data_IF_396916076217
#
_entry.id   IF_396916076217
#
_cell.length_a   1.000
_cell.length_b   1.000
_cell.length_c   1.000
_cell.angle_alpha   90.00
_cell.angle_beta   90.00
_cell.angle_gamma   90.00
#
_symmetry.space_group_name_H-M   'P 1'
#
loop_
_entity.id
_entity.type
_entity.pdbx_description
1 polymer ?
#
# COMPACT_ATOMS: atom_id res chain seq x y z
N UNK A 1 -56.16 9.74 -55.56
CA UNK A 1 -56.21 10.25 -53.62
C UNK A 1 -55.66 9.33 -53.10
N UNK A 2 -54.68 9.49 -52.27
CA UNK A 2 -53.85 8.93 -51.40
C UNK A 2 -54.88 9.52 -50.20
N UNK A 3 -55.07 8.35 -49.33
CA UNK A 3 -55.79 7.89 -48.15
C UNK A 3 -54.52 8.56 -47.09
N UNK A 4 -54.35 9.48 -46.66
CA UNK A 4 -53.61 9.97 -45.49
C UNK A 4 -54.12 9.14 -43.89
N UNK A 5 -53.38 8.46 -43.95
CA UNK A 5 -54.00 7.70 -42.33
C UNK A 5 -53.26 8.29 -41.30
N UNK A 6 -54.07 8.95 -40.40
CA UNK A 6 -53.56 9.53 -39.19
C UNK A 6 -53.73 8.88 -38.08
N UNK A 7 -52.45 8.37 -37.38
CA UNK A 7 -52.48 7.64 -36.42
C UNK A 7 -52.94 7.96 -35.24
N UNK A 8 -53.85 7.14 -34.38
CA UNK A 8 -54.47 6.91 -33.10
C UNK A 8 -53.37 7.40 -31.92
N UNK A 9 -54.34 7.63 -31.16
CA UNK A 9 -54.01 8.27 -29.87
C UNK A 9 -53.12 7.06 -29.27
N UNK A 10 -53.64 5.96 -29.18
CA UNK A 10 -53.04 4.50 -28.40
C UNK A 10 -51.92 4.10 -29.19
N UNK A 11 -52.02 4.08 -30.71
CA UNK A 11 -50.65 3.63 -31.06
C UNK A 11 -49.10 4.78 -31.04
N UNK A 12 -49.81 5.90 -30.95
CA UNK A 12 -48.43 6.72 -30.24
C UNK A 12 -48.32 6.18 -28.61
N UNK A 13 -49.16 6.28 -27.68
CA UNK A 13 -48.80 5.63 -26.52
C UNK A 13 -48.30 4.38 -26.60
N UNK A 14 -48.93 3.45 -26.98
CA UNK A 14 -47.87 1.97 -27.04
C UNK A 14 -46.36 2.05 -27.52
N UNK A 15 -46.47 2.64 -29.28
CA UNK A 15 -44.83 3.25 -29.11
C UNK A 15 -44.23 3.64 -28.29
N UNK A 16 -44.18 4.91 -27.57
CA UNK A 16 -43.64 5.45 -26.59
C UNK A 16 -43.27 4.44 -25.51
N UNK A 17 -44.09 3.95 -24.90
CA UNK A 17 -44.25 2.47 -23.94
C UNK A 17 -43.26 1.56 -24.75
N UNK A 18 -42.98 1.38 -25.76
CA UNK A 18 -42.20 -0.26 -26.23
C UNK A 18 -40.96 0.66 -26.59
N UNK A 19 -40.65 1.81 -26.71
CA UNK A 19 -39.28 2.59 -27.10
C UNK A 19 -38.74 2.25 -25.76
N UNK A 20 -39.64 2.85 -24.51
CA UNK A 20 -39.19 2.85 -23.50
C UNK A 20 -38.41 1.41 -22.58
N UNK A 21 -39.40 0.81 -22.83
CA UNK A 21 -39.35 -0.25 -22.43
C UNK A 21 -37.58 -1.16 -22.93
N UNK A 22 -38.17 -0.87 -24.10
CA UNK A 22 -36.48 -1.41 -24.72
C UNK A 22 -35.02 -0.57 -24.23
N UNK A 23 -35.24 0.75 -24.05
CA UNK A 23 -34.18 1.55 -23.71
C UNK A 23 -33.94 1.02 -22.77
N UNK A 24 -34.77 1.16 -21.79
CA UNK A 24 -34.28 0.41 -20.51
C UNK A 24 -33.63 -0.68 -20.42
N UNK A 25 -34.06 -2.02 -21.05
CA UNK A 25 -33.24 -3.45 -20.91
C UNK A 25 -32.30 -3.33 -21.89
N UNK A 26 -31.86 -2.41 -22.61
CA UNK A 26 -30.72 -2.01 -23.36
C UNK A 26 -29.14 -1.17 -22.38
N UNK A 27 -30.05 -0.16 -21.63
CA UNK A 27 -28.95 0.56 -20.76
C UNK A 27 -28.75 -0.31 -19.65
N UNK A 28 -29.70 -1.42 -19.26
CA UNK A 28 -29.62 -2.08 -18.07
C UNK A 28 -28.35 -2.87 -18.11
N UNK A 29 -27.81 -3.52 -19.03
CA UNK A 29 -26.24 -4.12 -19.33
C UNK A 29 -25.28 -3.18 -19.27
N UNK A 30 -25.13 -1.99 -19.49
CA UNK A 30 -24.03 -0.90 -19.94
C UNK A 30 -24.24 -0.40 -18.36
N UNK A 31 -24.69 -0.42 -17.74
CA UNK A 31 -24.68 0.41 -16.22
C UNK A 31 -24.28 -0.39 -15.42
N UNK A 32 -24.56 -2.08 -15.60
CA UNK A 32 -23.64 -2.83 -15.18
C UNK A 32 -22.24 -3.21 -15.62
N UNK A 33 -21.88 -3.24 -16.59
CA UNK A 33 -20.22 -3.33 -17.88
C UNK A 33 -19.49 -1.91 -16.71
N UNK A 34 -20.27 -0.63 -16.74
CA UNK A 34 -19.54 0.66 -16.33
C UNK A 34 -19.24 0.30 -15.20
N UNK A 35 -20.01 -0.11 -14.34
CA UNK A 35 -19.95 -0.45 -12.88
C UNK A 35 -18.86 -1.04 -12.70
N UNK A 36 -18.83 -2.54 -12.98
CA UNK A 36 -17.59 -3.67 -12.94
C UNK A 36 -16.27 -2.90 -13.45
N UNK A 37 -16.47 -1.73 -14.45
CA UNK A 37 -14.92 -1.56 -14.87
C UNK A 37 -14.33 -0.92 -14.34
N UNK A 38 -15.20 0.18 -13.47
CA UNK A 38 -14.77 1.21 -12.19
C UNK A 38 -14.43 0.31 -10.95
N UNK A 39 -14.94 -1.08 -10.77
CA UNK A 39 -14.63 -1.76 -9.48
C UNK A 39 -13.14 -2.26 -9.56
N UNK A 40 -12.71 -2.61 -10.90
CA UNK A 40 -11.96 -3.74 -11.30
C UNK A 40 -10.76 -2.46 -12.20
N UNK A 41 -10.97 -0.95 -12.01
CA UNK A 41 -9.75 -0.02 -12.14
C UNK A 41 -9.49 -0.04 -10.66
N UNK A 42 -10.06 0.15 -9.92
CA UNK A 42 -9.91 0.92 -8.71
C UNK A 42 -9.07 -0.63 -7.77
N UNK A 43 -9.41 -1.73 -7.93
CA UNK A 43 -8.89 -2.49 -7.98
C UNK A 43 -6.87 -2.80 -8.28
N UNK A 44 -7.16 -2.77 -9.35
CA UNK A 44 -5.50 -2.34 -10.69
C UNK A 44 -4.94 -1.49 -9.94
N UNK A 45 -5.52 -0.10 -9.61
CA UNK A 45 -4.85 1.21 -8.88
C UNK A 45 -4.06 0.62 -7.69
N UNK A 46 -4.65 -0.26 -6.63
CA UNK A 46 -3.86 -0.35 -5.37
C UNK A 46 -3.38 -1.74 -5.74
N UNK A 47 -3.32 -2.57 -5.82
CA UNK A 47 -2.33 -3.76 -6.63
C UNK A 47 -1.26 -2.92 -6.92
N UNK A 48 -1.56 -2.36 -7.80
CA UNK A 48 0.13 -1.35 -8.85
C UNK A 48 0.62 0.14 -7.09
N UNK A 49 -0.24 0.16 -6.24
CA UNK A 49 0.70 0.66 -5.61
C UNK A 49 0.96 0.35 -4.57
N UNK A 50 0.73 -0.84 -3.97
CA UNK A 50 1.11 -1.40 -3.43
C UNK A 50 2.44 -2.32 -3.61
N UNK A 51 2.46 -3.35 -5.36
CA UNK A 51 3.85 -3.59 -6.03
C UNK A 51 4.90 -2.18 -6.13
N UNK A 52 4.66 -1.13 -6.36
CA UNK A 52 5.43 0.03 -6.19
C UNK A 52 5.89 0.25 -4.85
N UNK A 53 5.35 0.25 -4.11
CA UNK A 53 6.13 0.85 -2.74
C UNK A 53 6.82 -0.94 -2.02
N UNK A 54 6.58 -2.26 -2.42
CA UNK A 54 7.48 -2.96 -2.57
C UNK A 54 9.06 -2.90 -2.83
N UNK A 55 8.91 -2.48 -4.42
CA UNK A 55 9.96 -2.12 -5.12
C UNK A 55 10.68 -1.01 -4.41
N UNK A 56 10.42 -0.44 -4.18
CA UNK A 56 10.99 0.94 -3.36
C UNK A 56 11.54 0.74 -2.21
N UNK A 57 10.56 -0.04 -1.43
CA UNK A 57 11.48 -0.95 -0.41
C UNK A 57 12.57 -1.77 -0.44
N UNK A 58 12.45 -2.91 -1.46
CA UNK A 58 13.59 -3.33 -1.79
C UNK A 58 14.86 -2.91 -2.71
N UNK A 59 14.25 -1.60 -3.48
CA UNK A 59 15.46 -1.04 -3.57
C UNK A 59 16.13 -0.19 -2.55
N UNK A 60 15.66 0.27 -1.59
CA UNK A 60 16.30 1.11 -0.61
C UNK A 60 17.39 -0.27 0.19
N UNK A 61 16.75 -1.16 0.11
CA UNK A 61 17.28 -2.25 1.24
C UNK A 61 18.30 -2.46 0.47
N UNK A 62 18.45 -3.24 -0.90
CA UNK A 62 19.49 -3.11 -2.26
C UNK A 62 20.72 -2.34 -1.59
N UNK A 63 20.31 -1.34 -1.52
CA UNK A 63 21.36 -0.15 -1.26
C UNK A 63 22.12 -0.04 -0.11
N UNK A 64 21.56 -1.34 0.68
CA UNK A 64 21.84 -1.15 1.80
C UNK A 64 24.02 -1.25 2.13
N UNK A 65 24.48 -0.46 3.22
CA UNK A 65 25.91 -0.53 3.45
C UNK A 65 26.26 -1.94 4.19
N UNK A 66 26.16 -3.10 3.24
CA UNK A 66 26.40 -4.26 3.65
C UNK A 66 28.03 -4.06 4.56
N UNK A 67 28.75 -2.85 4.81
CA UNK A 67 30.22 -3.74 5.89
C UNK A 67 29.99 -3.17 6.94
N UNK A 68 28.52 -2.49 7.36
CA UNK A 68 28.34 -1.36 8.86
C UNK A 68 27.69 -2.99 9.36
N UNK A 69 28.01 -3.09 10.48
CA UNK A 69 27.25 -4.11 11.73
C UNK A 69 26.17 -3.99 12.22
N UNK A 70 25.52 -2.63 12.24
CA UNK A 70 23.98 -2.59 12.17
C UNK A 70 23.77 -1.99 11.00
N UNK A 71 23.52 -3.02 9.80
CA UNK A 71 22.84 -2.47 8.92
C UNK A 71 21.34 -2.27 8.91
N UNK A 72 20.42 -3.58 9.55
CA UNK A 72 19.42 -3.80 9.82
C UNK A 72 18.65 -3.38 10.97
N UNK A 73 17.81 -3.04 11.25
CA UNK A 73 17.12 -2.77 12.63
C UNK A 73 15.27 -3.01 12.28
N UNK A 74 15.01 -4.12 12.91
CA UNK A 74 13.58 -4.33 12.64
C UNK A 74 13.00 -4.71 14.26
N UNK A 75 11.88 -3.41 14.25
CA UNK A 75 11.18 -3.49 15.23
C UNK A 75 9.70 -4.05 15.59
N UNK A 76 9.40 -5.63 15.91
CA UNK A 76 7.86 -5.22 16.69
C UNK A 76 7.21 -4.26 17.15
N UNK A 77 6.48 -4.33 16.28
CA UNK A 77 5.57 -3.09 16.92
C UNK A 77 3.87 -3.15 16.04
N UNK A 78 2.90 -3.17 17.14
CA UNK A 78 1.46 -3.41 16.89
C UNK A 78 0.59 -2.23 16.68
N UNK A 79 -0.36 -1.88 15.58
CA UNK A 79 -1.72 -0.99 16.12
C UNK A 79 -2.48 -1.08 16.95
N UNK A 80 -3.30 0.06 16.81
CA UNK A 80 -4.06 0.25 18.40
C UNK A 80 -5.44 -1.01 17.80
N UNK A 81 -5.38 -1.44 16.74
CA UNK A 81 -6.39 -2.44 15.92
C UNK A 81 -5.27 -4.09 16.17
N UNK A 82 -4.62 -4.18 16.87
CA UNK A 82 -3.70 -5.67 16.80
C UNK A 82 -3.32 -6.04 15.34
N UNK A 83 -2.76 -5.01 14.02
CA UNK A 83 -2.22 -5.39 13.27
C UNK A 83 -0.94 -4.90 13.28
N UNK A 84 0.09 -5.93 12.75
CA UNK A 84 1.72 -5.45 12.80
C UNK A 84 1.72 -4.25 11.95
N UNK A 85 2.53 -3.65 12.40
CA UNK A 85 2.99 -2.49 12.21
C UNK A 85 4.51 -2.09 12.58
N UNK A 86 5.20 -3.14 11.95
CA UNK A 86 6.65 -3.12 12.37
C UNK A 86 7.45 -2.05 11.68
N UNK A 87 8.57 -1.78 12.48
CA UNK A 87 9.53 -0.47 11.81
C UNK A 87 10.75 -1.25 11.55
N UNK A 88 10.99 -0.78 9.87
CA UNK A 88 12.15 -1.11 9.29
C UNK A 88 13.25 0.00 9.09
N UNK A 89 13.95 -0.13 9.63
CA UNK A 89 15.33 0.44 9.29
C UNK A 89 16.34 0.12 8.56
N UNK A 90 16.91 0.70 7.54
CA UNK A 90 18.49 0.34 7.01
C UNK A 90 19.09 1.29 6.85
N UNK A 91 20.91 1.13 6.82
CA UNK A 91 21.52 2.05 6.51
C UNK A 91 22.14 1.67 5.41
N UNK A 92 21.57 3.38 4.27
CA UNK A 92 21.87 3.02 3.03
C UNK A 92 22.86 3.96 2.88
N UNK A 93 23.93 4.03 2.12
CA UNK A 93 24.93 4.21 1.36
C UNK A 93 24.82 5.85 0.25
N UNK A 94 23.45 5.47 -0.18
CA UNK A 94 23.09 6.23 -1.36
C UNK A 94 21.75 6.38 -1.06
N UNK A 95 21.25 7.31 -0.06
CA UNK A 95 19.69 7.01 -0.13
C UNK A 95 19.39 8.00 -1.54
N UNK A 96 17.75 7.78 -1.91
CA UNK A 96 17.52 8.20 -3.58
C UNK A 96 17.52 9.52 -3.62
N UNK A 97 18.04 9.75 -2.95
CA UNK A 97 18.13 11.77 -3.04
C UNK A 97 19.45 11.95 -3.58
N UNK A 98 19.71 12.70 -4.53
CA UNK A 98 21.16 12.81 -4.68
C UNK A 98 21.69 13.81 -4.05
N UNK A 99 23.06 13.69 -3.50
CA UNK A 99 23.87 14.59 -2.51
C UNK A 99 23.61 14.45 -1.20
N UNK A 100 22.38 13.28 -0.72
CA UNK A 100 22.58 12.82 0.74
C UNK A 100 23.75 12.28 1.20
N UNK A 101 24.14 12.46 2.48
CA UNK A 101 25.26 11.86 2.55
C UNK A 101 24.42 10.18 3.29
N UNK A 102 25.50 9.36 3.27
CA UNK A 102 24.74 7.97 4.23
C UNK A 102 24.09 8.14 5.47
N UNK A 103 23.03 7.36 5.54
CA UNK A 103 21.91 7.46 6.39
C UNK A 103 21.23 6.51 6.93
N UNK A 104 20.13 6.35 7.90
CA UNK A 104 19.29 5.43 8.03
C UNK A 104 18.00 5.70 7.35
N UNK A 105 17.54 4.80 6.66
CA UNK A 105 16.10 4.92 5.84
C UNK A 105 15.17 4.26 7.05
N UNK A 106 14.04 4.89 7.28
CA UNK A 106 13.33 4.33 8.48
C UNK A 106 11.71 4.14 7.72
N UNK A 107 10.72 3.10 7.69
CA UNK A 107 10.13 2.84 7.03
C UNK A 107 8.75 2.56 8.56
N UNK A 108 7.54 3.27 8.87
CA UNK A 108 7.36 3.19 9.57
C UNK A 108 5.57 3.36 9.07
N UNK A 109 4.57 2.71 9.82
CA UNK A 109 3.13 3.09 9.54
C UNK A 109 2.66 4.24 10.68
N UNK A 110 1.69 4.84 10.15
CA UNK A 110 1.31 6.39 10.87
C UNK A 110 -0.46 6.04 10.78
N UNK A 111 -1.16 5.45 12.16
CA UNK A 111 -2.67 5.73 12.07
C UNK A 111 -2.65 7.36 12.27
N UNK A 112 -3.90 7.59 11.51
CA UNK A 112 -4.19 8.75 11.28
C UNK A 112 -5.20 9.28 12.60
N UNK A 113 -5.39 10.55 12.73
CA UNK A 113 -6.04 10.90 14.01
C UNK A 113 -5.39 10.83 15.43
N UNK A 114 -3.85 10.19 15.45
CA UNK A 114 -3.30 10.30 17.05
C UNK A 114 -2.57 10.91 17.55
N UNK A 115 -2.04 12.15 16.12
CA UNK A 115 -0.74 12.65 16.68
C UNK A 115 -1.12 14.35 16.12
N UNK A 116 -2.03 14.45 14.79
CA UNK A 116 -2.19 15.19 14.25
C UNK A 116 -3.60 15.25 13.58
N UNK A 117 -4.68 16.25 13.75
CA UNK A 117 -6.08 15.79 12.84
C UNK A 117 -6.16 15.43 11.24
N UNK A 118 -4.99 16.49 10.52
CA UNK A 118 -5.05 15.95 9.35
C UNK A 118 -3.69 15.01 9.00
N UNK A 119 -3.06 14.24 10.17
CA UNK A 119 -2.27 13.58 9.44
C UNK A 119 -2.32 12.27 8.70
N UNK A 120 -2.11 11.83 7.51
CA UNK A 120 -2.87 11.11 6.58
C UNK A 120 -2.35 9.32 7.19
N UNK A 121 -2.94 8.56 7.37
CA UNK A 121 -2.88 7.63 7.71
C UNK A 121 -1.91 6.83 6.29
N UNK A 122 -1.08 5.76 6.88
CA UNK A 122 -0.62 5.06 6.00
C UNK A 122 1.23 4.78 5.99
N UNK A 123 1.78 3.94 4.99
CA UNK A 123 3.31 4.09 5.37
C UNK A 123 4.00 5.32 5.04
N UNK A 124 4.96 5.54 6.22
CA UNK A 124 5.91 6.37 5.63
C UNK A 124 7.08 6.07 5.93
N UNK A 125 7.90 6.95 4.99
CA UNK A 125 9.93 6.81 5.27
C UNK A 125 10.31 7.85 5.56
N UNK A 126 11.01 7.75 6.07
CA UNK A 126 12.22 8.97 6.82
C UNK A 126 13.41 8.63 6.10
N UNK A 127 14.56 9.83 6.30
CA UNK A 127 15.83 9.77 5.71
C UNK A 127 16.48 10.25 6.78
N UNK A 128 17.00 9.80 7.61
CA UNK A 128 17.91 10.66 8.47
C UNK A 128 19.65 10.12 8.64
N UNK A 129 19.91 11.83 7.93
CA UNK A 129 21.50 11.49 7.34
C UNK A 129 21.88 11.39 8.87
N UNK A 130 23.83 10.56 8.86
CA UNK A 130 24.37 10.48 9.16
C UNK A 130 24.57 9.76 10.70
N UNK A 131 22.90 9.41 10.87
CA UNK A 131 22.66 8.14 12.08
C UNK A 131 22.54 6.97 11.78
N UNK A 132 23.05 6.08 12.89
CA UNK A 132 23.10 4.98 12.91
C UNK A 132 21.72 4.13 12.81
N UNK A 133 21.36 2.70 12.55
CA UNK A 133 19.43 2.60 12.63
C UNK A 133 19.51 2.14 14.33
N UNK A 134 20.38 2.34 15.22
CA UNK A 134 20.64 1.63 16.52
C UNK A 134 20.01 3.05 17.24
N UNK A 135 20.53 4.21 16.78
CA UNK A 135 20.42 5.60 17.36
C UNK A 135 19.30 6.07 17.40
N UNK A 136 18.32 5.74 16.30
CA UNK A 136 17.10 6.17 15.82
C UNK A 136 16.05 5.50 16.86
N UNK A 137 15.42 6.77 17.49
CA UNK A 137 14.02 6.63 18.26
C UNK A 137 12.74 6.38 17.46
N UNK A 138 12.21 5.36 16.88
CA UNK A 138 10.64 5.35 15.71
C UNK A 138 9.74 6.23 16.11
N UNK A 139 9.72 6.21 17.69
CA UNK A 139 8.26 6.70 18.02
C UNK A 139 8.80 8.20 18.31
N UNK A 140 9.78 9.13 18.00
CA UNK A 140 10.02 10.41 17.71
C UNK A 140 10.19 10.71 16.40
N UNK A 141 9.85 9.93 15.85
CA UNK A 141 9.67 10.48 14.14
C UNK A 141 8.53 11.36 13.88
N UNK A 142 9.04 12.67 13.57
CA UNK A 142 8.10 14.06 13.12
C UNK A 142 7.53 12.69 11.66
N UNK A 143 6.22 13.24 11.51
CA UNK A 143 5.31 13.11 10.47
C UNK A 143 5.72 13.26 9.26
N UNK A 144 5.36 14.79 10.08
CA UNK A 144 6.00 15.91 8.73
C UNK A 144 7.11 15.94 8.04
N UNK A 145 7.90 15.52 8.40
CA UNK A 145 9.29 15.37 8.55
C UNK A 145 9.48 14.14 7.48
N UNK A 146 8.55 13.53 7.41
CA UNK A 146 8.50 12.18 6.61
C UNK A 146 7.79 12.14 4.81
N UNK A 147 8.16 11.26 4.10
CA UNK A 147 7.79 11.19 3.38
C UNK A 147 6.43 9.88 3.07
N UNK A 148 4.68 10.15 2.79
CA UNK A 148 3.99 9.66 2.66
C UNK A 148 4.39 8.55 1.43
N UNK A 149 4.63 7.19 1.88
CA UNK A 149 4.89 6.11 0.34
C UNK A 149 3.05 5.77 0.26
N UNK A 150 2.69 5.22 0.97
CA UNK A 150 1.48 4.48 0.49
C UNK A 150 0.50 4.96 1.42
N UNK A 151 -0.28 5.91 1.24
CA UNK A 151 -1.94 5.45 2.19
C UNK A 151 -2.58 4.78 2.16
N UNK A 152 -3.32 4.92 3.40
CA UNK A 152 -3.98 3.44 4.01
C UNK A 152 -3.72 2.45 4.11
N UNK A 153 -2.02 2.84 4.60
CA UNK A 153 -1.83 0.79 5.62
C UNK A 153 -2.05 0.91 6.36
N UNK A 154 -2.85 -0.34 6.74
CA UNK A 154 -3.24 -0.66 7.95
C UNK A 154 -2.58 -2.14 8.53
N UNK A 155 -1.71 -3.07 7.57
CA UNK A 155 -0.35 -3.85 7.96
C UNK A 155 0.96 -3.92 7.50
N UNK A 156 1.55 -3.92 8.10
CA UNK A 156 3.41 -3.67 7.60
C UNK A 156 4.12 -4.88 8.78
N UNK A 157 4.33 -5.83 7.80
CA UNK A 157 4.96 -7.42 8.68
C UNK A 157 6.31 -6.97 8.07
N UNK A 158 7.44 -6.97 8.92
CA UNK A 158 8.32 -7.11 8.35
C UNK A 158 8.95 -8.49 9.41
N UNK A 159 9.49 -9.42 8.51
CA UNK A 159 10.35 -10.73 9.68
C UNK A 159 11.94 -10.93 8.66
N UNK A 160 12.64 -11.35 10.01
CA UNK A 160 14.15 -12.35 8.93
C UNK A 160 13.48 -14.17 9.00
N UNK A 161 13.55 -14.30 8.23
CA UNK A 161 13.30 -15.76 7.64
C UNK A 161 14.54 -16.92 8.58
N UNK A 162 14.17 -17.17 9.35
CA UNK A 162 15.20 -18.13 10.71
C UNK A 162 15.29 -19.89 9.92
N UNK A 163 16.41 -20.26 9.97
CA UNK A 163 16.71 -21.42 9.11
C UNK A 163 16.30 -22.61 10.62
N UNK A 164 15.84 -22.31 11.73
CA UNK A 164 15.28 -23.47 12.87
C UNK A 164 14.01 -23.75 12.51
N UNK A 165 14.46 -24.82 12.93
CA UNK A 165 12.75 -25.67 12.57
C UNK A 165 11.45 -25.45 13.75
N UNK A 166 12.13 -24.64 14.45
CA UNK A 166 11.14 -24.19 15.10
C UNK A 166 10.14 -22.68 14.93
N UNK A 167 8.74 -22.35 14.87
CA UNK A 167 8.12 -21.61 13.94
C UNK A 167 8.29 -19.88 14.25
N UNK A 168 10.11 -19.53 14.40
CA UNK A 168 9.34 -18.30 15.00
C UNK A 168 10.44 -17.51 13.84
N UNK A 169 9.71 -16.61 12.96
CA UNK A 169 10.60 -15.50 12.09
C UNK A 169 10.65 -14.50 12.88
N UNK A 170 11.67 -14.04 13.27
CA UNK A 170 12.25 -13.14 13.90
C UNK A 170 11.80 -11.75 13.90
N UNK A 171 10.30 -11.27 14.44
CA UNK A 171 10.04 -10.20 13.91
C UNK A 171 11.03 -8.56 15.08
N UNK A 172 12.11 -9.21 15.97
CA UNK A 172 12.49 -8.04 16.33
C UNK A 172 14.66 -9.06 16.05
N UNK A 173 14.89 -7.71 15.01
CA UNK A 173 16.44 -8.04 14.75
C UNK A 173 16.88 -7.21 14.73
N UNK A 174 18.45 -6.90 14.61
CA UNK A 174 19.75 -5.33 14.88
C UNK A 174 20.54 -6.02 14.59
N UNK A 175 21.25 -6.06 12.79
CA UNK A 175 22.60 -6.47 12.87
C UNK A 175 22.95 -6.51 11.35
N UNK A 176 23.39 -7.52 11.04
CA UNK A 176 24.02 -7.43 9.38
C UNK A 176 22.73 -7.27 8.42
N UNK A 177 22.78 -7.51 7.15
CA UNK A 177 21.70 -8.37 5.98
C UNK A 177 21.54 -9.46 6.48
N UNK A 178 20.90 -10.53 6.75
CA UNK A 178 20.23 -11.66 6.68
C UNK A 178 20.53 -12.20 4.97
N UNK A 179 20.42 -13.02 4.79
CA UNK A 179 19.82 -13.73 3.73
C UNK A 179 18.84 -13.05 2.47
N UNK A 180 18.07 -12.99 3.69
CA UNK A 180 16.60 -12.27 2.90
C UNK A 180 15.97 -11.64 4.06
N UNK A 181 15.16 -10.56 3.67
CA UNK A 181 13.75 -10.06 4.72
C UNK A 181 12.07 -10.89 4.22
N UNK A 182 11.00 -11.25 5.05
CA UNK A 182 10.03 -11.11 4.24
C UNK A 182 9.18 -9.97 4.61
N UNK A 183 8.52 -9.51 4.05
CA UNK A 183 7.30 -8.35 4.14
C UNK A 183 6.50 -8.69 3.12
N UNK A 184 5.49 -8.00 4.28
CA UNK A 184 3.93 -7.98 4.07
C UNK A 184 3.94 -6.86 4.43
N UNK A 185 2.82 -6.65 3.13
CA UNK A 185 1.87 -5.09 3.53
C UNK A 185 0.66 -5.15 3.05
N UNK A 186 -0.62 -4.39 4.03
CA UNK A 186 -1.82 -4.77 3.63
C UNK A 186 -2.07 -3.46 3.42
N UNK A 187 -3.47 -3.56 2.97
CA UNK A 187 -4.37 -2.23 2.67
C UNK A 187 -5.74 -2.29 2.15
N UNK A 188 -6.57 -1.50 3.16
CA UNK A 188 -7.97 -2.07 3.22
C UNK A 188 -8.60 -1.15 4.29
N UNK A 189 -9.91 -1.09 4.32
CA UNK A 189 -10.71 -1.10 6.00
C UNK A 189 -11.13 -3.10 6.24
N UNK A 190 -11.16 -3.10 7.68
CA UNK A 190 -10.78 -4.46 8.29
C UNK A 190 -12.18 -4.98 8.01
N UNK A 191 -12.82 -4.99 7.22
CA UNK A 191 -13.84 -6.01 7.07
C UNK A 191 -14.33 -6.64 5.75
N UNK A 192 -13.75 -5.92 4.46
CA UNK A 192 -14.39 -6.38 3.10
C UNK A 192 -13.40 -6.44 2.24
N UNK A 193 -12.33 -5.68 1.86
CA UNK A 193 -11.13 -5.63 0.53
C UNK A 193 -10.22 -5.44 1.57
N UNK A 194 -9.30 -6.32 2.04
CA UNK A 194 -7.77 -5.86 2.23
C UNK A 194 -6.82 -6.72 1.04
N UNK A 195 -6.11 -5.78 0.09
CA UNK A 195 -5.27 -6.19 -0.22
C UNK A 195 -3.89 -6.11 0.19
N UNK A 196 -3.61 -7.27 0.21
CA UNK A 196 -2.42 -7.85 0.51
C UNK A 196 -1.08 -7.71 -0.38
N UNK A 197 0.03 -7.59 -0.10
CA UNK A 197 1.05 -8.42 -0.83
C UNK A 197 2.24 -8.76 -0.11
N UNK A 198 2.80 -9.67 -0.57
CA UNK A 198 3.55 -9.83 0.36
C UNK A 198 5.07 -10.48 -0.78
N UNK A 199 6.30 -10.50 -0.53
CA UNK A 199 7.51 -10.90 -0.74
C UNK A 199 8.80 -11.09 -0.06
N UNK A 200 9.11 -11.86 -0.69
CA UNK A 200 10.97 -12.54 0.06
C UNK A 200 11.83 -11.30 -0.39
N UNK A 201 12.73 -10.94 0.14
CA UNK A 201 14.02 -9.95 -0.49
C UNK A 201 14.73 -10.26 -0.11
N UNK A 202 15.44 -11.19 -0.83
CA UNK A 202 16.59 -11.74 -0.63
C UNK A 202 17.93 -10.87 -1.24
N UNK A 203 18.91 -11.03 -0.09
CA UNK A 203 20.35 -10.28 -0.68
C UNK A 203 21.32 -11.18 -1.08
N UNK A 204 21.71 -10.67 -2.38
CA UNK A 204 23.33 -11.56 -2.95
C UNK A 204 24.31 -11.23 -2.08
#
# INVERSE_FOLDING_TARGET
MTTRRAFTLIEILVAVLLTGLLTGLALAPVAVTVRRVVETQEEYTDIAALSRTMNFIARDLNAAMRLSPNVLTIKDHETLGGNDADVLMTMSSSPTIQNLPAGTITYKTIEGGLLHDDTPSGLYRWITPGAEPKDIDPDKLNPESGQLVLPGVNEFCVEVPTNDREDDNRKEYTGQLPAGVFIRIGRGEKDNDNHTIESIIAFP
#
